data_IF_837012168269
#
_entry.id   IF_837012168269
#
_cell.length_a   1.000
_cell.length_b   1.000
_cell.length_c   1.000
_cell.angle_alpha   90.00
_cell.angle_beta   90.00
_cell.angle_gamma   90.00
#
_symmetry.space_group_name_H-M   'P 1'
#
loop_
_entity.id
_entity.type
_entity.pdbx_description
1 polymer ?
#
# COMPACT_ATOMS: atom_id res chain seq x y z
N UNK A 1 3.73 -2.12 5.15
CA UNK A 1 5.40 -2.04 4.46
C UNK A 1 4.94 -1.09 3.14
N UNK A 2 3.67 -0.91 2.41
CA UNK A 2 3.65 0.29 1.90
C UNK A 2 3.84 2.04 2.13
N UNK A 3 3.31 1.86 3.31
CA UNK A 3 3.12 3.04 3.88
C UNK A 3 4.50 3.44 4.32
N UNK A 4 5.39 2.61 4.97
CA UNK A 4 7.00 2.60 5.45
C UNK A 4 7.97 2.96 4.52
N UNK A 5 7.74 2.18 3.07
CA UNK A 5 8.34 2.78 1.99
C UNK A 5 7.94 3.96 1.64
N UNK A 6 6.79 4.13 1.62
CA UNK A 6 6.06 5.60 0.92
C UNK A 6 6.67 6.65 1.91
N UNK A 7 7.01 6.80 3.24
CA UNK A 7 7.47 7.62 4.18
C UNK A 7 9.16 7.65 4.07
N UNK A 8 9.23 6.10 3.75
CA UNK A 8 11.10 6.60 3.33
C UNK A 8 11.09 7.12 2.48
N UNK A 9 10.08 7.82 1.57
CA UNK A 9 10.92 8.16 0.40
C UNK A 9 11.10 7.42 -1.04
N UNK A 10 11.16 5.87 -0.77
CA UNK A 10 11.82 4.94 -1.75
C UNK A 10 10.17 4.98 -2.44
N UNK A 11 9.63 4.78 -3.55
CA UNK A 11 8.42 3.83 -4.25
C UNK A 11 8.45 2.84 -4.39
N UNK A 12 7.52 2.43 -4.12
CA UNK A 12 7.80 0.72 -4.45
C UNK A 12 6.88 0.59 -5.22
N UNK A 13 7.41 -0.54 -5.82
CA UNK A 13 7.40 -1.22 -7.36
C UNK A 13 6.32 -1.82 -7.15
N UNK A 14 5.37 -1.77 -8.14
CA UNK A 14 4.06 -3.09 -8.14
C UNK A 14 4.78 -4.15 -8.56
N UNK A 15 5.75 -4.58 -9.40
CA UNK A 15 6.37 -5.55 -9.10
C UNK A 15 6.91 -6.53 -7.77
N UNK A 16 8.05 -5.59 -7.21
CA UNK A 16 8.79 -5.74 -5.78
C UNK A 16 7.51 -6.23 -5.01
N UNK A 17 5.98 -5.56 -5.08
CA UNK A 17 5.18 -5.69 -4.05
C UNK A 17 4.42 -7.22 -4.39
N UNK A 18 4.38 -7.23 -5.64
CA UNK A 18 3.86 -8.90 -5.37
C UNK A 18 4.61 -10.21 -5.55
N UNK A 19 6.13 -9.80 -5.44
CA UNK A 19 7.21 -10.91 -4.80
C UNK A 19 7.65 -10.55 -3.59
N UNK A 20 6.91 -9.87 -2.64
CA UNK A 20 6.91 -9.90 -1.34
C UNK A 20 6.08 -11.87 -0.95
N UNK A 21 7.08 -12.93 -1.11
CA UNK A 21 6.20 -13.98 -0.99
C UNK A 21 5.74 -14.36 0.97
N UNK A 22 6.26 -13.05 1.62
CA UNK A 22 6.34 -13.49 2.82
C UNK A 22 4.50 -13.17 2.98
N UNK A 23 4.07 -11.93 2.47
CA UNK A 23 2.65 -11.58 2.68
C UNK A 23 1.31 -12.47 2.32
N UNK A 24 1.75 -13.46 0.80
CA UNK A 24 1.08 -14.13 0.08
C UNK A 24 1.59 -14.82 -0.81
N UNK A 25 0.94 -15.40 -2.11
CA UNK A 25 1.15 -15.87 -3.28
C UNK A 25 1.13 -14.64 -4.04
N UNK A 26 1.92 -14.66 -5.59
CA UNK A 26 2.16 -13.45 -6.26
C UNK A 26 0.50 -12.85 -6.67
N UNK A 27 -0.66 -13.77 -6.96
CA UNK A 27 -2.05 -14.04 -7.31
C UNK A 27 -2.30 -13.11 -6.17
N UNK A 28 -2.52 -14.06 -5.13
CA UNK A 28 -2.68 -13.00 -3.86
C UNK A 28 -2.49 -11.83 -3.77
N UNK A 29 -1.17 -11.45 -4.09
CA UNK A 29 -1.28 -10.18 -3.62
C UNK A 29 -1.11 -9.18 -4.96
N UNK A 30 -1.65 -9.36 -6.06
CA UNK A 30 -1.92 -8.89 -7.32
C UNK A 30 -3.17 -8.37 -7.19
N UNK A 31 -4.03 -9.49 -6.49
CA UNK A 31 -5.77 -9.44 -6.39
C UNK A 31 -6.23 -8.36 -4.89
N UNK A 32 -4.64 -8.12 -4.33
CA UNK A 32 -5.40 -7.64 -3.29
C UNK A 32 -4.90 -5.99 -3.23
N UNK A 33 -3.57 -5.84 -4.27
CA UNK A 33 -3.29 -4.62 -4.88
C UNK A 33 -4.25 -3.88 -5.81
N UNK A 34 -4.90 -4.62 -6.95
CA UNK A 34 -6.18 -4.50 -7.70
C UNK A 34 -7.16 -3.54 -6.31
N UNK A 35 -7.73 -4.16 -5.77
CA UNK A 35 -9.03 -4.41 -4.71
C UNK A 35 -8.11 -2.66 -4.05
N UNK A 36 -7.10 -2.68 -3.85
CA UNK A 36 -6.67 -1.14 -2.84
C UNK A 36 -6.78 -0.36 -3.78
N UNK A 37 -6.26 -0.10 -5.60
CA UNK A 37 -6.73 0.49 -6.18
C UNK A 37 -8.10 0.80 -6.62
N UNK A 38 -9.05 -0.32 -6.88
CA UNK A 38 -10.20 0.13 -6.74
C UNK A 38 -11.07 0.76 -5.72
N UNK A 39 -10.55 0.38 -4.61
CA UNK A 39 -10.81 1.00 -3.30
C UNK A 39 -10.55 2.88 -3.69
N UNK A 40 -9.50 3.08 -4.40
CA UNK A 40 -9.08 4.55 -4.44
C UNK A 40 -7.87 4.83 -3.06
N UNK A 41 -7.39 3.46 -2.57
CA UNK A 41 -6.70 3.65 -1.51
C UNK A 41 -4.96 3.78 -1.93
N UNK A 42 -4.78 3.27 -3.21
CA UNK A 42 -3.41 2.96 -3.76
C UNK A 42 -3.71 3.96 -5.39
N UNK A 43 -3.13 4.51 -6.34
CA UNK A 43 -2.67 4.34 -7.82
C UNK A 43 -1.55 3.93 -8.05
N UNK A 44 -1.21 4.22 -9.30
CA UNK A 44 0.01 3.59 -10.29
C UNK A 44 0.56 4.61 -10.97
N UNK A 45 1.31 4.70 -10.08
CA UNK A 45 2.31 6.21 -10.68
C UNK A 45 3.11 5.57 -11.89
N UNK A 46 3.18 6.06 -12.68
CA UNK A 46 3.76 6.32 -13.74
C UNK A 46 5.63 6.46 -14.02
N UNK A 47 6.21 5.71 -14.45
CA UNK A 47 7.97 5.84 -14.60
C UNK A 47 7.91 6.62 -15.42
N UNK A 48 9.42 8.25 -15.44
CA UNK A 48 9.11 8.96 -16.47
C UNK A 48 9.60 8.23 -17.69
N UNK A 49 10.49 7.28 -17.51
CA UNK A 49 10.88 6.42 -18.82
C UNK A 49 9.41 4.85 -19.03
N UNK A 50 8.11 5.30 -18.38
CA UNK A 50 7.11 4.53 -18.91
C UNK A 50 7.34 3.04 -18.51
N UNK A 51 8.62 2.22 -18.37
CA UNK A 51 8.43 1.16 -18.23
C UNK A 51 8.00 0.45 -16.64
N UNK A 52 8.06 0.99 -15.76
CA UNK A 52 7.88 0.64 -13.70
C UNK A 52 6.71 1.21 -13.60
N UNK A 53 5.77 0.73 -13.15
CA UNK A 53 4.52 1.02 -12.29
C UNK A 53 4.83 1.24 -10.79
N UNK A 54 5.03 2.47 -9.96
CA UNK A 54 4.76 2.48 -8.34
C UNK A 54 3.60 2.77 -8.08
N UNK A 55 3.70 2.51 -6.89
CA UNK A 55 2.52 2.09 -5.58
C UNK A 55 2.88 3.64 -5.07
N UNK A 56 1.97 4.46 -5.28
CA UNK A 56 1.72 6.12 -4.66
C UNK A 56 0.79 5.50 -3.90
N UNK A 57 0.11 6.07 -2.61
CA UNK A 57 -0.65 6.86 -1.78
C UNK A 57 -1.71 7.57 -2.20
N UNK A 58 -2.69 7.49 -2.13
CA UNK A 58 -3.88 8.43 -2.30
C UNK A 58 -3.86 9.75 -1.08
N UNK A 59 -4.31 10.52 -0.77
CA UNK A 59 -5.12 11.10 -0.22
C UNK A 59 -6.12 10.75 0.85
N UNK A 60 -6.76 9.82 0.82
CA UNK A 60 -8.13 8.74 0.78
C UNK A 60 -7.27 7.94 1.50
N UNK A 61 -6.06 7.21 1.43
CA UNK A 61 -5.02 6.37 1.88
C UNK A 61 -4.82 6.53 3.37
N UNK A 62 -3.93 7.89 3.37
CA UNK A 62 -3.62 8.33 4.66
C UNK A 62 -5.06 8.61 5.84
N UNK A 63 -5.92 8.99 5.57
CA UNK A 63 -6.96 9.19 6.28
C UNK A 63 -7.42 7.58 6.31
N UNK A 64 -7.74 7.15 5.85
CA UNK A 64 -8.32 5.61 6.45
C UNK A 64 -6.93 5.01 6.93
N UNK A 65 -5.37 5.34 7.01
CA UNK A 65 -4.96 4.89 7.69
C UNK A 65 -4.66 5.25 9.27
N UNK A 66 -5.02 6.92 9.07
CA UNK A 66 -4.82 7.33 10.53
C UNK A 66 -6.22 7.11 11.74
N UNK A 67 -7.14 6.81 10.67
CA UNK A 67 -8.41 5.86 11.27
C UNK A 67 -7.81 4.75 11.97
N UNK A 68 -7.43 4.05 11.10
CA UNK A 68 -7.30 2.75 11.32
C UNK A 68 -6.33 2.61 12.70
N UNK A 69 -5.30 3.41 12.61
CA UNK A 69 -4.36 3.93 13.39
C UNK A 69 -4.85 4.24 15.36
N UNK A 70 -5.78 5.07 14.76
CA UNK A 70 -6.52 5.63 16.14
C UNK A 70 -7.82 4.21 16.96
N UNK A 71 -8.23 3.16 15.81
CA UNK A 71 -8.50 2.42 16.12
C UNK A 71 -8.47 1.11 17.18
N UNK A 72 -7.07 1.10 16.31
CA UNK A 72 -5.97 0.14 16.50
C UNK A 72 -5.64 0.54 18.13
N UNK A 73 -5.08 2.01 18.20
CA UNK A 73 -4.73 2.33 19.36
C UNK A 73 -6.00 2.45 20.88
N UNK A 74 -7.14 2.65 20.58
CA UNK A 74 -8.37 2.50 20.97
C UNK A 74 -8.38 0.94 21.73
N UNK A 75 -8.32 -0.15 20.68
CA UNK A 75 -8.47 -1.29 20.91
C UNK A 75 -7.57 -1.95 22.07
N UNK A 76 -6.08 -1.58 21.71
CA UNK A 76 -4.95 -2.06 22.58
C UNK A 76 -4.79 -0.91 23.48
N UNK A 77 -5.71 -0.46 23.93
CA UNK A 77 -5.16 0.32 25.42
C UNK A 77 -5.59 -0.72 26.40
N UNK A 78 -4.75 -1.19 27.08
CA UNK A 78 -5.26 -2.45 28.78
C UNK A 78 -6.40 -1.48 29.18
N UNK A 79 -7.39 -2.21 29.47
CA UNK A 79 -8.89 -2.25 30.14
C UNK A 79 -7.91 -1.76 32.04
#
# INVERSE_FOLDING_TARGET
>A
MIAIHYLEGKPLLVSEAIYLNKLGSPATLHRRLSNLQKYGLIRYGDDPDGRKKYLELTPKSRDYFSTLSKCIIKAGKPI
#
